data_IF_004143284421
#
_entry.id   IF_004143284421
#
_cell.length_a   1.000
_cell.length_b   1.000
_cell.length_c   1.000
_cell.angle_alpha   90.00
_cell.angle_beta   90.00
_cell.angle_gamma   90.00
#
_symmetry.space_group_name_H-M   'P 1'
#
loop_
_entity.id
_entity.type
_entity.pdbx_description
1 polymer ?
#
# COMPACT_ATOMS: atom_id res chain seq x y z
N UNK A 1 2.88 13.66 17.49
CA UNK A 1 2.20 12.43 16.68
C UNK A 1 0.63 12.32 17.50
N UNK A 2 0.09 12.88 17.06
CA UNK A 2 -1.44 12.69 17.28
C UNK A 2 -1.96 11.24 16.61
N UNK A 3 -3.08 11.00 17.33
CA UNK A 3 -3.51 9.14 16.70
C UNK A 3 -4.16 9.38 15.09
N UNK A 4 -5.21 10.96 15.28
CA UNK A 4 -5.48 11.92 14.03
C UNK A 4 -4.87 11.54 12.58
N UNK A 5 -3.11 11.76 13.05
CA UNK A 5 -2.22 11.79 11.89
C UNK A 5 -1.78 10.56 11.63
N UNK A 6 -1.95 10.19 12.17
CA UNK A 6 -1.75 8.08 11.99
C UNK A 6 -2.77 7.73 11.59
N UNK A 7 -3.92 7.86 11.77
CA UNK A 7 -5.32 7.37 10.93
C UNK A 7 -5.45 7.97 9.77
N UNK A 8 -5.15 9.21 9.67
CA UNK A 8 -4.90 9.65 8.44
C UNK A 8 -3.88 9.12 7.48
N UNK A 9 -2.21 8.89 7.63
CA UNK A 9 -1.10 8.26 7.16
C UNK A 9 -1.91 7.22 6.85
N UNK A 10 -2.55 6.43 7.50
CA UNK A 10 -3.01 4.91 7.08
C UNK A 10 -4.04 4.70 6.00
N UNK A 11 -5.02 5.58 6.39
CA UNK A 11 -6.13 5.95 5.53
C UNK A 11 -5.52 6.19 3.77
N UNK A 12 -4.53 7.28 4.04
CA UNK A 12 -3.69 7.62 2.75
C UNK A 12 -3.00 6.05 2.26
N UNK A 13 -2.79 5.30 2.62
CA UNK A 13 -2.05 4.22 2.74
C UNK A 13 -2.96 2.93 2.15
N UNK A 14 -4.53 3.10 2.55
CA UNK A 14 -4.80 1.28 2.11
C UNK A 14 -5.99 2.28 1.16
N UNK A 15 -6.53 4.09 1.09
CA UNK A 15 -7.21 3.86 -0.01
C UNK A 15 -7.52 4.66 -0.99
N UNK A 16 -5.66 5.58 -0.90
CA UNK A 16 -4.95 6.07 -2.03
C UNK A 16 -3.70 5.71 -3.05
N UNK A 17 -2.83 4.62 -1.86
CA UNK A 17 -1.31 4.50 -2.20
C UNK A 17 -1.95 2.98 -3.09
N UNK A 18 -2.64 2.14 -2.07
CA UNK A 18 -2.69 0.84 -2.53
C UNK A 18 -3.93 0.71 -3.88
N UNK A 19 -4.88 1.50 -4.14
CA UNK A 19 -5.85 1.56 -5.47
C UNK A 19 -4.88 2.05 -6.78
N UNK A 20 -4.27 3.13 -6.05
CA UNK A 20 -3.06 3.90 -6.94
C UNK A 20 -2.02 2.67 -7.83
N UNK A 21 -1.56 1.66 -7.11
CA UNK A 21 -0.84 0.66 -7.61
C UNK A 21 -1.34 -0.35 -7.70
N UNK A 22 -2.84 -0.54 -7.74
CA UNK A 22 -3.43 -1.60 -8.86
C UNK A 22 -3.47 -0.76 -9.97
N UNK A 23 -3.86 0.52 -10.33
CA UNK A 23 -4.14 1.46 -11.37
C UNK A 23 -2.72 0.91 -12.22
N UNK A 24 -1.31 1.33 -11.88
CA UNK A 24 -0.72 1.57 -11.93
C UNK A 24 -0.29 -0.29 -13.31
N UNK A 25 -0.38 -0.99 -12.00
CA UNK A 25 -0.22 -2.54 -12.80
C UNK A 25 -1.08 -2.81 -14.01
N UNK A 26 -2.39 -2.23 -14.25
CA UNK A 26 -3.54 -2.30 -14.86
C UNK A 26 -2.85 -1.38 -16.39
N UNK A 27 -2.04 -0.46 -16.15
CA UNK A 27 -1.51 0.36 -17.10
C UNK A 27 -0.53 -0.77 -17.45
N UNK A 28 0.19 -0.87 -16.91
CA UNK A 28 1.30 -2.19 -17.57
C UNK A 28 0.54 -3.53 -18.22
N UNK A 29 -0.69 -3.94 -17.96
CA UNK A 29 -1.50 -5.20 -18.43
C UNK A 29 -1.97 -4.79 -19.90
N UNK A 30 -2.41 -3.82 -19.43
CA UNK A 30 -2.79 -2.99 -20.79
C UNK A 30 -1.65 -2.52 -21.99
N UNK A 31 -0.38 -2.42 -21.54
CA UNK A 31 0.58 -2.05 -22.75
C UNK A 31 0.78 -0.49 -22.52
N UNK A 32 -0.04 0.17 -21.85
CA UNK A 32 0.04 1.70 -22.24
C UNK A 32 1.40 2.30 -21.70
N UNK A 33 1.83 1.75 -20.59
CA UNK A 33 3.22 2.04 -20.09
C UNK A 33 3.77 0.82 -19.74
N UNK A 34 5.27 1.14 -19.94
CA UNK A 34 5.86 -0.41 -19.60
C UNK A 34 6.55 -0.49 -18.37
N UNK A 35 6.75 -1.42 -17.54
CA UNK A 35 6.62 -1.40 -16.23
C UNK A 35 8.19 -0.98 -15.80
N UNK A 36 8.39 0.18 -15.32
CA UNK A 36 9.58 0.83 -14.53
C UNK A 36 10.25 0.15 -13.22
N UNK A 37 10.92 -0.17 -13.29
CA UNK A 37 11.68 -0.85 -11.29
C UNK A 37 11.81 0.55 -10.99
N UNK A 38 11.77 2.03 -11.15
CA UNK A 38 11.84 2.74 -10.25
C UNK A 38 11.35 3.13 -9.88
N UNK A 39 9.90 3.32 -9.98
CA UNK A 39 8.22 3.43 -10.10
C UNK A 39 7.73 2.51 -9.02
N UNK A 40 8.21 1.42 -9.22
CA UNK A 40 7.73 0.41 -8.36
C UNK A 40 9.02 0.46 -6.91
N UNK A 41 9.73 1.38 -6.88
CA UNK A 41 10.82 1.21 -5.95
C UNK A 41 10.29 2.27 -4.92
N UNK A 42 9.60 3.44 -5.59
CA UNK A 42 9.22 4.49 -4.96
C UNK A 42 7.64 4.04 -4.19
N UNK A 43 6.98 3.51 -4.98
CA UNK A 43 5.86 2.91 -4.06
C UNK A 43 6.38 1.80 -3.00
N UNK A 44 7.42 1.00 -2.76
CA UNK A 44 7.89 0.13 -1.93
C UNK A 44 8.47 1.32 -0.63
N UNK A 45 9.10 2.19 -1.29
CA UNK A 45 9.29 3.14 0.02
C UNK A 45 8.60 3.60 0.83
N UNK A 46 7.70 4.55 0.15
CA UNK A 46 5.98 5.15 0.91
C UNK A 46 5.68 3.97 1.54
N UNK A 47 5.62 2.79 0.97
CA UNK A 47 4.74 1.78 1.62
C UNK A 47 5.66 1.26 3.16
N UNK A 48 6.85 0.89 3.07
CA UNK A 48 7.33 0.77 4.00
C UNK A 48 7.74 1.76 5.45
N UNK A 49 7.91 3.31 5.20
CA UNK A 49 7.77 4.35 5.51
C UNK A 49 6.23 4.61 6.36
N UNK A 50 5.14 4.26 5.75
CA UNK A 50 3.89 3.81 6.33
C UNK A 50 3.51 3.18 7.17
N UNK A 51 4.10 2.00 7.18
CA UNK A 51 4.05 0.82 7.87
C UNK A 51 5.26 0.96 9.17
N UNK A 52 6.19 1.83 9.28
CA UNK A 52 6.80 1.79 10.16
C UNK A 52 6.31 3.16 10.81
N UNK A 53 5.68 3.83 10.78
CA UNK A 53 5.17 5.05 11.19
C UNK A 53 4.45 4.50 12.39
N UNK A 54 3.54 3.88 11.12
CA UNK A 54 1.98 2.75 12.35
C UNK A 54 2.50 2.09 13.11
N UNK A 55 3.83 1.01 13.05
CA UNK A 55 4.30 0.07 13.92
C UNK A 55 4.86 0.98 15.11
N UNK A 56 5.98 1.82 15.11
CA UNK A 56 6.26 2.56 15.75
C UNK A 56 5.55 3.62 16.64
N UNK A 57 3.82 4.12 16.29
CA UNK A 57 3.36 4.28 16.85
C UNK A 57 2.37 3.48 18.18
N UNK A 58 1.63 2.09 17.22
CA UNK A 58 1.05 1.01 17.86
C UNK A 58 2.10 0.75 19.11
N UNK A 59 3.70 0.49 18.85
CA UNK A 59 4.26 0.51 20.32
C UNK A 59 4.25 1.53 21.48
N UNK A 60 3.97 2.53 21.22
CA UNK A 60 3.94 3.97 21.92
C UNK A 60 2.67 3.57 22.87
N UNK A 61 1.65 3.24 21.50
CA UNK A 61 0.22 3.30 21.75
C UNK A 61 -0.61 2.10 21.57
N UNK A 62 -0.61 1.03 22.89
CA UNK A 62 -0.84 -0.23 22.76
C UNK A 62 -2.82 -0.51 22.71
N UNK A 63 -3.49 1.24 23.20
CA UNK A 63 -5.03 0.62 22.64
C UNK A 63 -4.99 1.52 21.05
N UNK A 64 -4.04 1.75 20.32
CA UNK A 64 -4.44 2.39 18.95
C UNK A 64 -4.35 0.90 18.17
N UNK A 65 -5.76 0.67 17.61
CA UNK A 65 -6.49 0.09 16.38
C UNK A 65 -6.46 0.78 15.36
N UNK A 66 -5.84 1.25 14.16
CA UNK A 66 -6.17 1.34 12.95
C UNK A 66 -7.41 0.31 12.39
N UNK A 67 -8.57 0.76 12.86
CA UNK A 67 -9.74 0.41 12.03
C UNK A 67 -9.77 -0.23 10.39
N UNK A 68 -9.43 -0.72 9.55
CA UNK A 68 -9.16 -0.84 8.40
C UNK A 68 -10.21 -1.91 8.14
N UNK A 69 -11.00 -2.00 7.77
CA UNK A 69 -11.69 -3.38 6.70
C UNK A 69 -10.79 -4.40 7.03
N UNK A 70 -11.22 -5.72 7.86
CA UNK A 70 -9.68 -6.56 7.29
C UNK A 70 -9.71 -7.56 6.31
N UNK A 71 -11.02 -7.58 6.08
CA UNK A 71 -11.30 -8.06 4.67
C UNK A 71 -11.15 -7.46 3.70
N UNK A 72 -11.08 -5.91 3.41
CA UNK A 72 -10.33 -5.15 2.44
C UNK A 72 -8.72 -5.37 2.11
N UNK A 73 -8.66 -5.01 3.39
CA UNK A 73 -6.88 -4.94 3.62
C UNK A 73 -6.38 -6.87 3.07
N UNK A 74 -7.18 -7.57 2.96
CA UNK A 74 -6.77 -8.41 2.67
C UNK A 74 -6.81 -9.04 1.33
N UNK A 75 -7.54 -8.95 0.74
CA UNK A 75 -8.25 -8.53 -0.20
C UNK A 75 -7.29 -7.74 -1.50
N UNK A 76 -7.09 -6.41 -0.91
CA UNK A 76 -6.23 -5.46 -1.38
C UNK A 76 -4.56 -6.03 -1.59
N UNK A 77 -4.14 -6.74 -0.36
CA UNK A 77 -2.87 -7.19 -0.48
C UNK A 77 -2.82 -8.99 -1.68
N UNK A 78 -3.74 -9.40 -1.86
CA UNK A 78 -3.59 -10.22 -2.33
C UNK A 78 -3.86 -9.80 -4.02
N UNK A 79 -4.54 -8.77 -4.46
CA UNK A 79 -4.37 -8.74 -5.59
C UNK A 79 -3.12 -7.83 -6.03
N UNK A 80 -2.96 -6.66 -5.14
CA UNK A 80 -0.96 -6.55 -5.69
C UNK A 80 -0.37 -7.35 -5.32
N UNK A 81 0.06 -8.91 -5.14
CA UNK A 81 0.58 -9.94 -5.37
C UNK A 81 0.25 -10.61 -6.13
N UNK A 82 -0.69 -11.15 -6.44
CA UNK A 82 -1.24 -11.16 -7.80
C UNK A 82 -0.80 -10.52 -9.12
N UNK A 83 -0.98 -9.29 -9.43
CA UNK A 83 -0.50 -7.98 -10.06
C UNK A 83 1.00 -8.28 -10.30
N UNK A 84 2.05 -8.48 -9.04
CA UNK A 84 3.11 -8.41 -9.19
C UNK A 84 4.09 -9.73 -9.15
N UNK A 85 3.45 -10.44 -9.16
CA UNK A 85 3.33 -11.96 -9.71
C UNK A 85 3.37 -11.65 -11.39
N UNK A 86 2.20 -11.79 -11.91
CA UNK A 86 1.86 -11.50 -13.59
C UNK A 86 3.16 -10.72 -13.89
N UNK A 87 3.21 -9.70 -13.64
CA UNK A 87 4.01 -8.48 -14.27
C UNK A 87 5.59 -9.06 -14.10
N UNK A 88 5.80 -10.10 -12.84
CA UNK A 88 7.36 -10.36 -12.70
C UNK A 88 7.41 -11.67 -14.20
N UNK A 89 6.28 -12.41 -14.30
CA UNK A 89 6.38 -13.62 -15.22
C UNK A 89 6.67 -13.18 -16.79
N UNK A 90 6.03 -12.22 -17.08
CA UNK A 90 6.21 -11.74 -18.45
C UNK A 90 7.28 -11.08 -18.83
#
# INVERSE_FOLDING_TARGET
MTEKNITLSNKILYYLIAPALLVYFFFIDTGIIKCSLSVLMIFLIIIIGAISIHMVYKKKNNKYKFEVSSSYGKIMMVLVFFELCFNFYK
#
